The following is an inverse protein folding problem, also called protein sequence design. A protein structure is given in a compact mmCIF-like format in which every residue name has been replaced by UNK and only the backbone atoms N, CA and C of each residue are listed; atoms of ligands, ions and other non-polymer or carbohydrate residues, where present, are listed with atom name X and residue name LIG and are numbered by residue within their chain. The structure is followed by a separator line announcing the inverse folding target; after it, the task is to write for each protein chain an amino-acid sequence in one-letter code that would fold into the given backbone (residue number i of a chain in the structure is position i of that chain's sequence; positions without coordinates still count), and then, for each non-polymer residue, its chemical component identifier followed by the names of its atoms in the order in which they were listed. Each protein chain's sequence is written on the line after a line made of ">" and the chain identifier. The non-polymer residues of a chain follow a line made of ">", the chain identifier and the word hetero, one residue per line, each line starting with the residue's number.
data_IF_352444539842
#
_entry.id   IF_352444539842
#
_cell.length_a   1.000
_cell.length_b   1.000
_cell.length_c   1.000
_cell.angle_alpha   90.00
_cell.angle_beta   90.00
_cell.angle_gamma   90.00
#
_symmetry.space_group_name_H-M   'P 1'
#
loop_
_entity.id
_entity.type
_entity.pdbx_description
1 polymer ?
2 polymer ?
3 non-polymer ?
4 non-polymer ?
5 non-polymer ?
6 water ?
#
# COMPACT_ATOMS: atom_id res chain seq x y z
N UNK A 25 -25.61 -8.63 6.02
CA UNK A 25 -24.31 -8.62 6.69
C UNK A 25 -23.58 -7.29 6.56
N UNK A 26 -22.31 -7.22 6.98
CA UNK A 26 -21.60 -5.94 6.93
C UNK A 26 -21.36 -5.49 5.49
N UNK A 27 -21.16 -6.42 4.56
CA UNK A 27 -21.02 -6.03 3.16
C UNK A 27 -22.41 -5.93 2.55
N UNK A 28 -22.82 -4.72 2.20
CA UNK A 28 -24.12 -4.53 1.61
C UNK A 28 -24.09 -4.82 0.12
N UNK A 29 -25.26 -4.98 -0.50
CA UNK A 29 -25.30 -5.23 -1.96
C UNK A 29 -24.76 -4.06 -2.76
N UNK A 30 -24.82 -2.85 -2.21
CA UNK A 30 -24.19 -1.67 -2.80
C UNK A 30 -23.18 -1.13 -1.78
N UNK A 31 -21.95 -0.95 -2.22
CA UNK A 31 -20.89 -0.42 -1.39
C UNK A 31 -20.19 0.70 -2.15
N UNK A 32 -19.87 1.77 -1.45
CA UNK A 32 -19.03 2.83 -1.96
C UNK A 32 -17.56 2.48 -1.75
N UNK A 33 -16.72 3.26 -2.41
CA UNK A 33 -15.28 3.09 -2.48
C UNK A 33 -14.65 4.47 -2.31
N UNK A 34 -13.65 4.54 -1.45
CA UNK A 34 -12.82 5.72 -1.31
C UNK A 34 -11.39 5.23 -1.35
N UNK A 35 -10.52 5.87 -2.11
CA UNK A 35 -9.13 5.41 -2.13
C UNK A 35 -8.18 6.57 -2.29
N UNK A 36 -6.94 6.33 -1.86
CA UNK A 36 -5.80 7.19 -2.18
C UNK A 36 -4.66 6.29 -2.65
N UNK A 37 -3.98 6.70 -3.70
CA UNK A 37 -2.74 6.06 -4.14
C UNK A 37 -1.59 7.04 -4.09
N UNK A 38 -0.52 6.65 -3.44
CA UNK A 38 0.73 7.36 -3.54
C UNK A 38 1.61 6.54 -4.46
N UNK A 39 2.21 7.19 -5.44
CA UNK A 39 2.86 6.50 -6.53
C UNK A 39 4.20 7.12 -6.91
N UNK A 40 5.04 6.30 -7.54
CA UNK A 40 6.30 6.79 -8.13
C UNK A 40 6.68 5.81 -9.23
N UNK A 41 6.64 6.25 -10.47
CA UNK A 41 6.91 5.41 -11.62
C UNK A 41 8.06 6.04 -12.37
N UNK A 42 9.18 5.29 -12.49
CA UNK A 42 10.38 5.81 -13.16
C UNK A 42 10.74 7.20 -12.64
N UNK A 43 10.66 7.38 -11.33
CA UNK A 43 10.98 8.63 -10.67
C UNK A 43 9.89 9.68 -10.64
N UNK A 44 8.81 9.52 -11.40
CA UNK A 44 7.69 10.45 -11.35
C UNK A 44 6.74 10.11 -10.21
N UNK A 45 6.74 10.95 -9.17
CA UNK A 45 5.83 10.88 -8.05
C UNK A 45 4.46 11.46 -8.38
N UNK A 46 3.43 10.91 -7.75
CA UNK A 46 2.06 11.36 -7.97
C UNK A 46 1.18 10.85 -6.84
N UNK A 47 0.04 11.51 -6.70
CA UNK A 47 -1.03 11.10 -5.80
C UNK A 47 -2.33 11.10 -6.59
N UNK A 48 -3.11 10.05 -6.43
CA UNK A 48 -4.41 9.88 -7.07
C UNK A 48 -5.41 9.57 -5.97
N UNK A 49 -6.56 10.23 -6.01
CA UNK A 49 -7.66 9.92 -5.11
C UNK A 49 -8.84 9.47 -5.95
N UNK A 50 -9.62 8.54 -5.40
CA UNK A 50 -10.79 8.06 -6.09
C UNK A 50 -11.98 7.91 -5.17
N UNK A 51 -13.14 7.94 -5.80
CA UNK A 51 -14.41 7.62 -5.19
C UNK A 51 -15.18 6.78 -6.19
N UNK A 52 -15.83 5.75 -5.70
CA UNK A 52 -16.57 4.90 -6.58
C UNK A 52 -17.69 4.17 -5.89
N UNK A 53 -18.19 3.13 -6.54
CA UNK A 53 -19.27 2.32 -6.02
C UNK A 53 -19.30 1.01 -6.76
N UNK A 54 -19.81 -0.02 -6.12
CA UNK A 54 -20.03 -1.25 -6.82
C UNK A 54 -21.00 -2.16 -6.09
N UNK A 55 -21.12 -3.37 -6.64
CA UNK A 55 -22.03 -4.39 -6.12
C UNK A 55 -21.23 -5.63 -5.78
N UNK A 56 -20.84 -5.81 -4.54
CA UNK A 56 -19.85 -6.85 -4.22
C UNK A 56 -20.29 -8.24 -4.62
N UNK A 57 -21.59 -8.55 -4.49
CA UNK A 57 -22.08 -9.90 -4.80
C UNK A 57 -22.25 -10.13 -6.28
N UNK A 58 -22.27 -9.06 -7.09
CA UNK A 58 -22.31 -9.21 -8.54
C UNK A 58 -20.93 -9.21 -9.17
N UNK A 59 -19.90 -8.81 -8.41
CA UNK A 59 -18.56 -8.78 -8.93
C UNK A 59 -18.34 -7.61 -9.86
N UNK A 60 -18.97 -6.47 -9.61
CA UNK A 60 -18.75 -5.32 -10.47
C UNK A 60 -18.53 -4.05 -9.67
N UNK A 61 -17.66 -3.16 -10.15
CA UNK A 61 -17.45 -1.88 -9.50
C UNK A 61 -16.89 -0.86 -10.47
N UNK A 62 -17.08 0.41 -10.16
CA UNK A 62 -16.56 1.51 -10.96
C UNK A 62 -15.95 2.52 -9.99
N UNK A 63 -14.85 3.14 -10.41
CA UNK A 63 -14.16 4.13 -9.59
C UNK A 63 -13.82 5.31 -10.47
N UNK A 64 -14.08 6.52 -9.97
CA UNK A 64 -13.69 7.79 -10.59
C UNK A 64 -12.43 8.29 -9.90
N UNK A 65 -11.38 8.52 -10.66
CA UNK A 65 -10.04 8.78 -10.16
C UNK A 65 -9.62 10.17 -10.61
N UNK A 66 -8.94 10.89 -9.75
CA UNK A 66 -8.38 12.17 -10.10
C UNK A 66 -6.94 12.26 -9.64
N UNK A 67 -6.03 12.66 -10.53
CA UNK A 67 -4.66 12.96 -10.14
C UNK A 67 -4.64 14.24 -9.31
N UNK A 68 -4.26 14.11 -8.06
CA UNK A 68 -4.22 15.24 -7.14
C UNK A 68 -2.85 15.89 -7.06
N UNK A 69 -1.79 15.12 -7.26
CA UNK A 69 -0.43 15.61 -7.32
C UNK A 69 0.30 14.90 -8.44
N UNK A 70 1.19 15.63 -9.12
CA UNK A 70 2.05 15.05 -10.10
C UNK A 70 1.42 14.95 -11.47
N UNK A 71 0.39 15.76 -11.72
CA UNK A 71 -0.26 15.86 -13.02
C UNK A 71 0.62 16.66 -13.98
N UNK A 72 0.64 16.29 -15.27
CA UNK A 72 0.05 15.13 -15.94
C UNK A 72 0.99 13.95 -15.84
N UNK A 73 0.44 12.74 -15.76
CA UNK A 73 1.28 11.57 -15.65
C UNK A 73 1.99 11.30 -16.96
N UNK A 74 3.29 11.03 -16.94
CA UNK A 74 4.05 10.79 -18.17
C UNK A 74 4.10 9.33 -18.62
N UNK A 75 3.18 8.47 -18.17
CA UNK A 75 3.21 7.04 -18.45
C UNK A 75 1.78 6.52 -18.63
N UNK A 76 1.68 5.31 -19.15
CA UNK A 76 0.40 4.65 -19.41
C UNK A 76 -0.40 4.49 -18.12
N UNK A 77 -1.64 4.95 -18.14
CA UNK A 77 -2.49 4.80 -16.98
C UNK A 77 -2.81 3.35 -16.73
N UNK A 78 -2.69 2.52 -17.77
CA UNK A 78 -3.08 1.12 -17.63
C UNK A 78 -2.24 0.40 -16.58
N UNK A 79 -1.05 0.88 -16.28
CA UNK A 79 -0.27 0.20 -15.25
C UNK A 79 -0.80 0.47 -13.85
N UNK A 80 -1.79 1.35 -13.72
CA UNK A 80 -2.38 1.68 -12.43
C UNK A 80 -3.72 1.03 -12.20
N UNK A 81 -4.44 0.67 -13.27
CA UNK A 81 -5.88 0.46 -13.13
C UNK A 81 -6.19 -0.75 -12.29
N UNK A 82 -5.35 -1.80 -12.35
CA UNK A 82 -5.67 -2.99 -11.55
C UNK A 82 -5.34 -2.80 -10.07
N UNK A 83 -4.64 -1.70 -9.73
CA UNK A 83 -4.44 -1.35 -8.34
C UNK A 83 -5.66 -0.65 -7.74
N UNK A 84 -6.34 -0.04 -8.57
CA UNK A 84 -7.59 0.60 -8.10
C UNK A 84 -8.80 -0.50 -7.88
N UNK A 86 -9.71 -4.71 -5.52
CA UNK A 86 -10.37 -5.10 -4.24
C UNK A 86 -11.23 -6.33 -4.60
N UNK A 87 -10.84 -7.43 -4.32
CA UNK A 87 -11.54 -8.67 -4.64
C UNK A 87 -12.77 -8.90 -3.77
N UNK A 88 -13.12 -8.01 -2.83
CA UNK A 88 -14.49 -8.06 -2.30
C UNK A 88 -15.50 -7.91 -3.42
N UNK A 89 -15.12 -7.25 -4.51
CA UNK A 89 -16.01 -7.13 -5.67
C UNK A 89 -15.77 -8.30 -6.63
N UNK A 90 -16.18 -9.50 -6.19
CA UNK A 90 -16.06 -10.70 -7.01
C UNK A 90 -17.31 -11.54 -6.79
N UNK A 91 -17.97 -11.95 -7.86
CA UNK A 91 -19.10 -12.89 -7.74
C UNK A 91 -18.52 -14.26 -7.46
N UNK A 92 -18.89 -14.84 -6.32
CA UNK A 92 -18.39 -16.13 -5.92
C UNK A 92 -19.53 -17.14 -5.87
N UNK A 93 -19.37 -18.32 -6.44
CA UNK A 93 -20.37 -19.37 -6.22
C UNK A 93 -20.32 -19.82 -4.77
N UNK A 94 -21.40 -20.42 -4.30
CA UNK A 94 -21.51 -20.71 -2.88
C UNK A 94 -20.65 -21.90 -2.44
N UNK A 95 -20.09 -22.67 -3.37
CA UNK A 95 -19.23 -23.79 -3.02
C UNK A 95 -17.76 -23.43 -2.99
N UNK A 96 -17.38 -22.17 -3.23
CA UNK A 96 -16.00 -21.69 -3.00
C UNK A 96 -16.02 -20.71 -1.84
N UNK A 97 -15.34 -21.00 -0.72
CA UNK A 97 -15.25 -20.02 0.37
C UNK A 97 -14.69 -18.69 -0.13
N UNK A 98 -15.28 -17.61 0.37
CA UNK A 98 -14.97 -16.25 -0.11
C UNK A 98 -13.96 -15.64 0.84
N UNK A 99 -12.67 -15.78 0.50
CA UNK A 99 -11.60 -15.28 1.35
C UNK A 99 -11.81 -13.80 1.67
N UNK A 100 -12.21 -13.02 0.67
CA UNK A 100 -12.26 -11.58 0.79
C UNK A 100 -13.45 -11.10 1.60
N UNK A 101 -14.67 -11.57 1.29
CA UNK A 101 -15.83 -11.09 2.03
C UNK A 101 -15.82 -11.54 3.49
N UNK A 102 -15.35 -12.77 3.75
CA UNK A 102 -15.19 -13.22 5.13
C UNK A 102 -14.28 -12.32 5.94
N UNK A 103 -13.33 -11.64 5.30
CA UNK A 103 -12.35 -10.90 6.08
C UNK A 103 -12.94 -9.64 6.72
N UNK A 104 -14.11 -9.18 6.27
CA UNK A 104 -14.66 -7.95 6.77
C UNK A 104 -15.50 -8.16 8.03
N UNK A 105 -15.72 -7.09 8.83
CA UNK A 105 -15.34 -5.69 8.66
C UNK A 105 -13.86 -5.35 8.74
N UNK A 106 -13.05 -6.25 9.30
CA UNK A 106 -11.66 -5.90 9.57
C UNK A 106 -10.90 -5.67 8.26
N UNK A 107 -11.14 -6.50 7.26
CA UNK A 107 -10.60 -6.31 5.94
C UNK A 107 -9.37 -7.14 5.68
N UNK A 108 -8.59 -6.69 4.71
CA UNK A 108 -7.44 -7.46 4.24
C UNK A 108 -6.51 -6.49 3.53
N UNK A 109 -5.30 -6.96 3.30
CA UNK A 109 -4.31 -6.21 2.54
C UNK A 109 -3.84 -7.11 1.43
N UNK A 110 -3.25 -6.49 0.41
CA UNK A 110 -2.67 -7.29 -0.64
C UNK A 110 -1.40 -6.63 -1.12
N UNK A 111 -0.52 -7.45 -1.65
CA UNK A 111 0.79 -7.07 -2.15
C UNK A 111 0.97 -7.70 -3.51
N UNK A 112 1.53 -6.94 -4.46
CA UNK A 112 1.51 -7.42 -5.82
C UNK A 112 2.79 -7.01 -6.53
N UNK A 113 3.31 -7.91 -7.36
CA UNK A 113 4.37 -7.60 -8.31
C UNK A 113 3.87 -7.90 -9.73
N UNK A 114 4.10 -6.96 -10.60
CA UNK A 114 3.79 -7.08 -12.01
C UNK A 114 5.12 -6.97 -12.75
N UNK A 115 5.50 -8.04 -13.43
CA UNK A 115 6.75 -8.11 -14.16
C UNK A 115 6.44 -8.02 -15.65
N UNK A 116 6.93 -6.96 -16.27
CA UNK A 116 6.64 -6.66 -17.65
C UNK A 116 7.72 -7.23 -18.57
N UNK A 117 7.27 -7.56 -19.77
CA UNK A 117 8.06 -8.22 -20.80
C UNK A 117 9.39 -7.51 -21.06
N UNK A 118 9.39 -6.18 -21.10
CA UNK A 118 10.61 -5.41 -21.35
C UNK A 118 11.31 -4.98 -20.07
N UNK A 119 11.13 -5.74 -18.98
CA UNK A 119 11.80 -5.65 -17.69
C UNK A 119 11.27 -4.50 -16.82
N UNK A 120 10.28 -3.74 -17.25
CA UNK A 120 9.61 -2.87 -16.31
C UNK A 120 9.03 -3.70 -15.16
N UNK A 121 9.00 -3.12 -13.97
CA UNK A 121 8.42 -3.81 -12.81
C UNK A 121 7.59 -2.83 -12.02
N UNK A 122 6.42 -3.28 -11.54
CA UNK A 122 5.62 -2.50 -10.61
C UNK A 122 5.45 -3.33 -9.36
N UNK A 123 5.61 -2.69 -8.21
CA UNK A 123 5.28 -3.27 -6.91
C UNK A 123 4.21 -2.41 -6.29
N UNK A 124 3.15 -3.06 -5.81
CA UNK A 124 1.96 -2.41 -5.30
C UNK A 124 1.58 -3.05 -3.99
N UNK A 125 1.18 -2.21 -3.05
CA UNK A 125 0.66 -2.62 -1.75
C UNK A 125 -0.67 -1.90 -1.53
N UNK A 126 -1.66 -2.60 -1.00
CA UNK A 126 -2.93 -1.94 -0.69
C UNK A 126 -3.52 -2.48 0.60
N UNK A 127 -4.06 -1.58 1.40
CA UNK A 127 -4.70 -1.90 2.67
C UNK A 127 -6.18 -1.58 2.49
N UNK A 128 -7.03 -2.59 2.68
CA UNK A 128 -8.48 -2.46 2.46
C UNK A 128 -9.17 -2.58 3.80
N UNK A 129 -9.85 -1.50 4.20
CA UNK A 129 -10.69 -1.42 5.38
C UNK A 129 -12.12 -1.07 4.99
N UNK A 130 -12.99 -0.93 6.00
CA UNK A 130 -14.40 -0.63 5.76
C UNK A 130 -14.91 0.35 6.80
N UNK A 131 -15.58 1.39 6.34
CA UNK A 131 -16.19 2.40 7.18
C UNK A 131 -17.64 2.56 6.73
N UNK A 132 -18.55 2.07 7.54
CA UNK A 132 -20.01 2.03 7.27
C UNK A 132 -20.24 1.33 5.94
N UNK A 133 -20.81 1.99 4.94
CA UNK A 133 -21.10 1.35 3.67
C UNK A 133 -20.07 1.72 2.61
N UNK A 134 -18.81 1.88 3.00
CA UNK A 134 -17.74 2.23 2.08
C UNK A 134 -16.52 1.38 2.37
N UNK A 135 -15.90 0.89 1.31
CA UNK A 135 -14.55 0.34 1.39
C UNK A 135 -13.58 1.51 1.26
N UNK A 136 -12.46 1.41 1.96
CA UNK A 136 -11.40 2.40 1.95
C UNK A 136 -10.11 1.69 1.58
N UNK A 137 -9.40 2.20 0.56
CA UNK A 137 -8.15 1.58 0.10
C UNK A 137 -7.06 2.60 0.29
N UNK A 138 -5.96 2.16 0.87
CA UNK A 138 -4.74 2.97 0.90
C UNK A 138 -3.69 2.24 0.09
N UNK A 139 -3.22 2.86 -0.98
CA UNK A 139 -2.42 2.19 -2.01
C UNK A 139 -1.05 2.88 -2.12
N UNK A 140 0.00 2.06 -2.19
CA UNK A 140 1.33 2.52 -2.56
C UNK A 140 1.78 1.74 -3.78
N UNK A 141 2.30 2.44 -4.77
CA UNK A 141 2.68 1.79 -6.02
C UNK A 141 3.99 2.37 -6.51
N UNK A 142 4.93 1.49 -6.82
CA UNK A 142 6.24 1.90 -7.37
C UNK A 142 6.48 1.21 -8.70
N UNK A 143 6.82 1.98 -9.73
CA UNK A 143 7.18 1.44 -11.02
C UNK A 143 8.59 1.87 -11.35
N UNK A 144 9.39 0.95 -11.87
CA UNK A 144 10.77 1.26 -12.19
C UNK A 144 11.24 0.37 -13.34
N UNK A 145 12.35 0.79 -13.96
CA UNK A 145 13.01 0.10 -15.05
C UNK A 145 12.14 -0.03 -16.28
N UNK A 146 11.18 0.85 -16.44
CA UNK A 146 10.48 0.88 -17.72
C UNK A 146 11.39 1.54 -18.75
N UNK A 147 11.59 0.94 -19.93
CA UNK A 147 12.38 1.60 -20.98
C UNK A 147 11.83 2.97 -21.28
N UNK A 148 12.67 4.00 -21.32
CA UNK A 148 12.13 5.34 -21.60
C UNK A 148 11.35 5.42 -22.90
N UNK A 149 11.67 4.58 -23.86
CA UNK A 149 10.98 4.61 -25.16
C UNK A 149 10.04 3.44 -25.36
N UNK A 150 9.83 2.61 -24.32
CA UNK A 150 8.87 1.54 -24.43
C UNK A 150 7.44 2.05 -24.37
N UNK A 151 6.50 1.12 -24.51
CA UNK A 151 5.09 1.52 -24.64
C UNK A 151 4.47 2.07 -23.36
N UNK A 152 4.99 1.74 -22.18
CA UNK A 152 4.43 2.31 -20.95
C UNK A 152 4.79 3.80 -20.86
N UNK A 153 6.08 4.12 -20.93
CA UNK A 153 6.49 5.51 -20.77
C UNK A 153 6.12 6.38 -21.97
N UNK A 154 5.88 5.78 -23.14
CA UNK A 154 5.43 6.56 -24.28
C UNK A 154 3.92 6.56 -24.43
N UNK A 155 3.19 5.91 -23.51
CA UNK A 155 1.73 5.92 -23.52
C UNK A 155 1.18 5.33 -24.81
N UNK A 156 1.62 4.11 -25.12
CA UNK A 156 1.21 3.42 -26.33
C UNK A 156 0.45 2.16 -26.02
N UNK A 157 -0.18 2.09 -24.85
CA UNK A 157 -1.01 0.95 -24.47
C UNK A 157 -2.45 1.30 -24.75
N UNK A 158 -3.28 0.27 -24.94
CA UNK A 158 -4.70 0.50 -25.12
C UNK A 158 -5.56 -0.04 -23.98
N UNK A 159 -5.07 -1.00 -23.23
CA UNK A 159 -5.83 -1.59 -22.15
C UNK A 159 -5.34 -3.00 -21.89
N UNK A 160 -5.99 -3.65 -20.92
CA UNK A 160 -5.69 -5.02 -20.54
C UNK A 160 -6.62 -5.95 -21.29
N UNK A 161 -6.11 -7.11 -21.66
CA UNK A 161 -6.98 -8.17 -22.13
C UNK A 161 -7.81 -8.70 -20.95
N UNK A 162 -8.87 -9.41 -21.26
CA UNK A 162 -9.52 -10.21 -20.24
C UNK A 162 -8.50 -11.18 -19.68
N UNK A 163 -8.63 -11.53 -18.42
CA UNK A 163 -7.66 -12.39 -17.78
C UNK A 163 -8.33 -13.42 -16.88
N UNK A 164 -7.53 -14.40 -16.45
CA UNK A 164 -7.93 -15.38 -15.46
C UNK A 164 -6.82 -15.45 -14.44
N UNK A 165 -7.19 -15.25 -13.18
CA UNK A 165 -6.29 -15.32 -12.04
C UNK A 165 -6.48 -16.66 -11.36
N UNK A 166 -5.38 -17.36 -11.14
CA UNK A 166 -5.39 -18.60 -10.37
C UNK A 166 -5.20 -18.25 -8.91
N UNK A 167 -6.15 -18.65 -8.08
CA UNK A 167 -6.13 -18.38 -6.64
C UNK A 167 -5.78 -19.69 -5.95
N UNK A 168 -4.81 -19.65 -5.05
CA UNK A 168 -4.32 -20.84 -4.38
C UNK A 168 -3.77 -20.43 -3.03
N UNK A 169 -3.85 -21.34 -2.08
CA UNK A 169 -3.48 -21.06 -0.70
C UNK A 169 -2.05 -21.53 -0.51
N UNK A 170 -1.20 -20.62 -0.01
CA UNK A 170 0.15 -20.93 0.45
C UNK A 170 0.38 -20.19 1.75
N UNK A 171 1.00 -20.87 2.71
CA UNK A 171 1.43 -20.23 3.96
C UNK A 171 0.23 -19.62 4.70
N UNK A 172 -0.91 -20.29 4.59
CA UNK A 172 -2.09 -19.85 5.28
C UNK A 172 -2.72 -18.58 4.73
N UNK A 173 -2.25 -18.08 3.58
CA UNK A 173 -2.86 -16.92 2.95
C UNK A 173 -3.24 -17.28 1.54
N UNK A 174 -3.87 -16.35 0.82
CA UNK A 174 -4.34 -16.61 -0.52
C UNK A 174 -3.42 -15.93 -1.52
N UNK A 175 -2.98 -16.68 -2.53
CA UNK A 175 -2.16 -16.11 -3.59
C UNK A 175 -2.93 -16.11 -4.91
N UNK A 176 -2.62 -15.12 -5.77
CA UNK A 176 -3.17 -15.06 -7.11
C UNK A 176 -2.06 -14.85 -8.14
N UNK A 177 -2.13 -15.61 -9.23
CA UNK A 177 -1.22 -15.49 -10.36
C UNK A 177 -2.02 -15.21 -11.64
N UNK A 178 -1.57 -14.23 -12.42
CA UNK A 178 -2.14 -13.95 -13.73
C UNK A 178 -1.00 -13.89 -14.75
N UNK A 179 -1.11 -14.63 -15.84
CA UNK A 179 -0.30 -14.43 -17.04
C UNK A 179 -1.12 -13.49 -17.90
N UNK A 180 -0.81 -12.19 -17.78
CA UNK A 180 -1.61 -11.13 -18.37
C UNK A 180 -1.01 -10.63 -19.67
N UNK A 181 -1.84 -9.95 -20.43
CA UNK A 181 -1.44 -9.28 -21.65
C UNK A 181 -1.88 -7.83 -21.60
N UNK A 182 -0.95 -6.93 -21.83
CA UNK A 182 -1.24 -5.51 -21.95
C UNK A 182 -1.31 -5.19 -23.43
N UNK A 183 -2.46 -4.73 -23.89
CA UNK A 183 -2.68 -4.56 -25.30
C UNK A 183 -2.05 -3.24 -25.75
N UNK A 184 -1.46 -3.25 -26.94
CA UNK A 184 -0.69 -2.12 -27.44
C UNK A 184 -1.35 -1.50 -28.68
N UNK A 185 -1.12 -0.19 -28.83
CA UNK A 185 -1.72 0.58 -29.92
C UNK A 185 -1.55 -0.05 -31.30
N UNK A 186 -0.44 -0.75 -31.54
CA UNK A 186 -0.31 -1.43 -32.83
C UNK A 186 -1.23 -2.63 -33.05
N UNK A 187 -1.86 -3.16 -32.01
CA UNK A 187 -2.54 -4.43 -32.10
C UNK A 187 -1.78 -5.59 -31.48
N UNK A 188 -0.50 -5.40 -31.20
CA UNK A 188 0.25 -6.40 -30.47
C UNK A 188 -0.03 -6.32 -28.98
N UNK A 189 0.77 -7.08 -28.23
CA UNK A 189 0.60 -7.10 -26.79
C UNK A 189 1.94 -7.28 -26.11
N UNK A 190 1.93 -6.93 -24.83
CA UNK A 190 3.06 -6.95 -23.93
C UNK A 190 2.67 -7.91 -22.83
N UNK A 191 3.42 -8.98 -22.67
CA UNK A 191 3.14 -9.91 -21.59
C UNK A 191 3.52 -9.28 -20.25
N UNK A 192 2.65 -9.47 -19.25
CA UNK A 192 2.86 -9.01 -17.89
C UNK A 192 2.42 -10.11 -16.95
N UNK A 193 3.31 -10.51 -16.04
CA UNK A 193 2.99 -11.51 -15.03
C UNK A 193 2.65 -10.84 -13.71
N UNK A 194 1.46 -11.15 -13.19
CA UNK A 194 0.99 -10.68 -11.90
C UNK A 194 1.19 -11.76 -10.87
N UNK A 195 1.79 -11.40 -9.75
CA UNK A 195 1.79 -12.22 -8.54
C UNK A 195 1.21 -11.40 -7.41
N UNK A 196 0.21 -11.93 -6.71
CA UNK A 196 -0.41 -11.22 -5.62
C UNK A 196 -0.50 -12.12 -4.40
N UNK A 197 -0.27 -11.52 -3.23
CA UNK A 197 -0.53 -12.15 -1.94
C UNK A 197 -1.66 -11.37 -1.28
N UNK A 198 -2.71 -12.06 -0.90
CA UNK A 198 -3.88 -11.48 -0.24
C UNK A 198 -3.91 -11.98 1.18
N UNK A 199 -3.96 -11.07 2.14
CA UNK A 199 -3.81 -11.38 3.57
C UNK A 199 -5.00 -10.87 4.36
N UNK A 200 -5.88 -11.78 4.76
CA UNK A 200 -6.97 -11.39 5.65
C UNK A 200 -6.43 -10.95 7.02
N UNK A 201 -7.10 -9.96 7.61
CA UNK A 201 -6.71 -9.46 8.94
C UNK A 201 -7.31 -10.28 10.08
N UNK A 202 -8.05 -11.33 9.79
CA UNK A 202 -8.49 -12.28 10.82
C UNK A 202 -8.58 -13.65 10.18
N UNK A 203 -8.72 -14.70 10.99
CA UNK A 203 -8.86 -16.03 10.43
C UNK A 203 -10.17 -16.17 9.67
N UNK A 204 -10.10 -16.83 8.52
CA UNK A 204 -11.26 -17.08 7.67
C UNK A 204 -11.14 -18.51 7.17
N UNK A 205 -12.23 -19.03 6.62
CA UNK A 205 -12.20 -20.31 5.97
C UNK A 205 -11.47 -20.18 4.63
N UNK A 206 -10.51 -20.99 4.44
CA UNK A 206 -9.67 -20.92 3.26
C UNK A 206 -10.29 -21.72 2.13
N UNK A 207 -10.25 -21.17 0.93
CA UNK A 207 -10.79 -21.87 -0.23
C UNK A 207 -9.80 -22.89 -0.77
N UNK A 208 -10.30 -23.73 -1.65
CA UNK A 208 -9.46 -24.53 -2.51
C UNK A 208 -9.03 -23.70 -3.71
N UNK A 209 -8.07 -24.23 -4.45
CA UNK A 209 -7.65 -23.68 -5.73
C UNK A 209 -8.86 -23.34 -6.58
N UNK A 210 -8.88 -22.15 -7.13
CA UNK A 210 -9.95 -21.79 -8.05
C UNK A 210 -9.46 -20.66 -8.92
N UNK A 211 -10.31 -20.21 -9.84
CA UNK A 211 -10.06 -19.16 -10.80
C UNK A 211 -10.88 -17.92 -10.49
N UNK A 212 -10.37 -16.75 -10.89
CA UNK A 212 -11.16 -15.52 -10.95
C UNK A 212 -10.97 -14.93 -12.34
N UNK A 213 -12.03 -14.87 -13.13
CA UNK A 213 -12.00 -14.24 -14.44
C UNK A 213 -12.21 -12.75 -14.26
N UNK A 214 -11.41 -11.95 -14.96
CA UNK A 214 -11.46 -10.50 -14.87
C UNK A 214 -11.75 -9.84 -16.22
N UNK A 215 -12.41 -8.68 -16.17
CA UNK A 215 -12.36 -7.73 -17.28
C UNK A 215 -12.26 -6.35 -16.69
N UNK A 216 -11.26 -5.58 -17.11
CA UNK A 216 -11.08 -4.25 -16.59
C UNK A 216 -11.00 -3.31 -17.76
N UNK A 217 -11.63 -2.15 -17.61
CA UNK A 217 -11.77 -1.20 -18.69
C UNK A 217 -11.73 0.22 -18.17
N UNK A 218 -11.06 1.09 -18.91
CA UNK A 218 -11.22 2.52 -18.70
C UNK A 218 -12.45 2.98 -19.46
N UNK A 219 -13.46 3.41 -18.73
CA UNK A 219 -14.74 3.86 -19.29
C UNK A 219 -14.70 5.33 -19.72
N UNK A 220 -13.81 6.10 -19.12
CA UNK A 220 -13.71 7.52 -19.45
C UNK A 220 -12.33 7.98 -19.02
N UNK A 221 -11.79 8.91 -19.79
CA UNK A 221 -10.61 9.62 -19.37
C UNK A 221 -10.59 10.94 -20.11
N UNK A 222 -10.11 11.99 -19.44
CA UNK A 222 -9.84 13.24 -20.14
C UNK A 222 -8.50 13.10 -20.86
N UNK A 223 -8.09 14.17 -21.52
CA UNK A 223 -6.99 14.03 -22.47
C UNK A 223 -5.72 13.55 -21.81
N UNK A 224 -5.41 14.05 -20.64
CA UNK A 224 -4.18 13.73 -19.95
C UNK A 224 -4.35 12.59 -18.93
N UNK A 225 -5.56 12.04 -18.81
CA UNK A 225 -5.84 11.00 -17.82
C UNK A 225 -5.74 11.53 -16.40
N UNK A 226 -5.90 12.86 -16.25
CA UNK A 226 -6.02 13.45 -14.91
C UNK A 226 -7.30 13.01 -14.25
N UNK A 227 -8.34 12.76 -15.05
CA UNK A 227 -9.63 12.24 -14.61
C UNK A 227 -9.90 10.95 -15.38
N UNK A 228 -10.14 9.88 -14.64
CA UNK A 228 -10.31 8.56 -15.24
C UNK A 228 -11.40 7.84 -14.47
N UNK A 229 -12.22 7.08 -15.18
CA UNK A 229 -13.19 6.16 -14.56
C UNK A 229 -12.80 4.76 -14.96
N UNK A 230 -12.67 3.87 -13.97
CA UNK A 230 -12.28 2.49 -14.19
C UNK A 230 -13.48 1.64 -13.85
N UNK A 231 -13.68 0.60 -14.65
CA UNK A 231 -14.68 -0.45 -14.42
C UNK A 231 -13.99 -1.81 -14.34
N UNK A 232 -14.47 -2.66 -13.42
CA UNK A 232 -14.00 -4.03 -13.39
C UNK A 232 -15.13 -4.98 -13.06
N UNK A 233 -15.15 -6.11 -13.73
CA UNK A 233 -15.98 -7.24 -13.35
C UNK A 233 -15.09 -8.42 -13.00
N UNK A 234 -15.57 -9.27 -12.09
CA UNK A 234 -14.75 -10.38 -11.68
C UNK A 234 -15.69 -11.47 -11.18
N UNK A 235 -15.47 -12.70 -11.65
CA UNK A 235 -16.29 -13.87 -11.29
C UNK A 235 -15.37 -15.01 -10.91
N UNK A 236 -15.66 -15.66 -9.80
CA UNK A 236 -14.89 -16.83 -9.39
C UNK A 236 -15.55 -18.10 -9.95
N UNK A 237 -14.72 -19.09 -10.28
CA UNK A 237 -15.24 -20.39 -10.72
C UNK A 237 -14.27 -21.50 -10.33
N UNK A 238 -14.81 -22.72 -10.23
CA UNK A 238 -13.98 -23.86 -9.85
C UNK A 238 -13.04 -24.25 -10.97
N UNK A 239 -11.99 -24.98 -10.60
CA UNK A 239 -10.95 -25.36 -11.55
C UNK A 239 -11.48 -26.23 -12.71
N UNK A 240 -12.36 -27.20 -12.44
CA UNK A 240 -12.84 -28.04 -13.54
C UNK A 240 -13.62 -27.24 -14.58
N UNK A 241 -14.42 -26.26 -14.15
CA UNK A 241 -15.25 -25.50 -15.11
C UNK A 241 -14.85 -24.03 -15.22
N UNK B 12 18.75 -22.15 9.70
CA UNK B 12 19.24 -21.02 8.92
C UNK B 12 18.60 -19.72 9.43
N UNK B 13 19.42 -18.67 9.62
CA UNK B 13 18.88 -17.36 9.92
C UNK B 13 17.72 -16.97 9.04
N UNK B 14 17.83 -17.32 7.75
CA UNK B 14 16.85 -16.92 6.75
C UNK B 14 15.49 -17.55 6.99
N UNK B 15 15.45 -18.87 7.22
CA UNK B 15 14.17 -19.56 7.22
C UNK B 15 13.37 -19.21 8.47
N UNK B 16 14.07 -18.97 9.57
CA UNK B 16 13.44 -18.42 10.76
C UNK B 16 13.09 -16.95 10.57
N UNK B 17 13.94 -16.22 9.85
CA UNK B 17 13.60 -14.85 9.49
C UNK B 17 12.22 -14.72 8.90
N UNK B 18 11.88 -15.65 8.01
CA UNK B 18 10.56 -15.66 7.40
C UNK B 18 9.46 -15.95 8.41
N UNK B 19 9.69 -16.87 9.35
CA UNK B 19 8.72 -17.07 10.42
C UNK B 19 8.68 -15.86 11.35
N UNK B 20 9.82 -15.21 11.54
CA UNK B 20 9.84 -13.97 12.31
C UNK B 20 8.94 -12.92 11.66
N UNK B 21 9.05 -12.75 10.34
CA UNK B 21 8.19 -11.77 9.68
C UNK B 21 6.73 -12.05 9.98
N UNK B 22 6.33 -13.32 9.85
CA UNK B 22 4.94 -13.72 10.10
C UNK B 22 4.55 -13.46 11.55
N UNK B 23 5.39 -13.86 12.49
CA UNK B 23 5.06 -13.62 13.90
C UNK B 23 4.89 -12.14 14.20
N UNK B 24 5.78 -11.29 13.67
CA UNK B 24 5.64 -9.85 13.89
C UNK B 24 4.35 -9.32 13.29
N UNK B 25 4.00 -9.82 12.10
CA UNK B 25 2.80 -9.37 11.39
C UNK B 25 1.53 -9.78 12.10
N UNK B 26 1.57 -10.90 12.82
CA UNK B 26 0.40 -11.42 13.52
C UNK B 26 0.33 -10.95 14.96
N UNK B 27 1.38 -10.31 15.47
CA UNK B 27 1.41 -9.83 16.83
C UNK B 27 1.85 -10.84 17.87
N UNK B 28 2.53 -11.91 17.48
CA UNK B 28 2.86 -13.01 18.38
C UNK B 28 4.14 -12.69 19.15
N UNK B 29 4.00 -11.85 20.20
CA UNK B 29 5.17 -11.44 20.96
C UNK B 29 6.00 -12.63 21.41
N UNK B 30 5.34 -13.71 21.85
CA UNK B 30 6.06 -14.88 22.35
C UNK B 30 6.78 -15.60 21.21
N UNK B 31 6.04 -15.97 20.16
CA UNK B 31 6.66 -16.52 18.96
C UNK B 31 7.88 -15.72 18.57
N UNK B 32 7.70 -14.41 18.40
CA UNK B 32 8.82 -13.54 18.05
C UNK B 32 9.99 -13.82 18.96
N UNK B 33 9.76 -13.75 20.27
CA UNK B 33 10.86 -13.93 21.21
C UNK B 33 11.46 -15.34 21.10
N UNK B 34 10.61 -16.36 20.94
CA UNK B 34 11.13 -17.72 20.75
C UNK B 34 11.99 -17.81 19.50
N UNK B 35 11.48 -17.26 18.37
CA UNK B 35 12.22 -17.32 17.11
C UNK B 35 13.55 -16.58 17.19
N UNK B 36 13.57 -15.45 17.90
CA UNK B 36 14.82 -14.70 17.97
C UNK B 36 15.84 -15.41 18.86
N UNK B 37 15.39 -15.99 19.95
CA UNK B 37 16.28 -16.74 20.81
C UNK B 37 16.99 -17.83 20.03
N UNK B 38 16.26 -18.49 19.11
CA UNK B 38 16.82 -19.55 18.27
C UNK B 38 17.56 -19.04 17.04
N UNK B 39 17.89 -17.76 16.95
CA UNK B 39 18.72 -17.27 15.86
C UNK B 39 18.05 -16.63 14.66
N UNK B 40 16.74 -16.33 14.72
CA UNK B 40 16.05 -15.78 13.56
C UNK B 40 16.68 -14.45 13.14
N UNK B 41 16.90 -14.30 11.84
CA UNK B 41 17.39 -13.05 11.25
C UNK B 41 16.43 -11.89 11.49
N UNK B 42 16.74 -11.06 12.47
CA UNK B 42 16.02 -9.85 12.87
C UNK B 42 15.81 -8.89 11.71
N UNK B 43 16.66 -8.98 10.68
CA UNK B 43 16.55 -8.09 9.54
C UNK B 43 16.01 -8.82 8.31
N UNK B 44 15.24 -9.88 8.53
CA UNK B 44 14.52 -10.53 7.45
C UNK B 44 13.71 -9.50 6.69
N UNK B 45 13.57 -9.68 5.38
CA UNK B 45 12.77 -8.78 4.56
C UNK B 45 11.85 -9.60 3.66
N UNK B 46 10.73 -9.01 3.27
CA UNK B 46 9.87 -9.68 2.29
C UNK B 46 9.95 -8.96 0.95
N UNK B 47 9.18 -9.48 0.00
CA UNK B 47 9.30 -9.02 -1.36
C UNK B 47 8.86 -7.57 -1.56
N UNK B 48 8.23 -6.94 -0.57
CA UNK B 48 8.02 -5.50 -0.68
C UNK B 48 8.86 -4.72 0.34
N UNK B 49 9.89 -5.35 0.89
CA UNK B 49 10.86 -4.65 1.70
C UNK B 49 10.48 -4.41 3.15
N UNK B 50 9.37 -4.99 3.61
CA UNK B 50 9.03 -4.94 5.02
C UNK B 50 9.96 -5.83 5.81
N UNK B 51 10.37 -5.33 6.97
CA UNK B 51 11.12 -6.05 7.99
C UNK B 51 10.23 -6.30 9.21
N UNK B 52 10.63 -7.22 10.10
CA UNK B 52 9.87 -7.35 11.35
C UNK B 52 9.62 -6.03 12.05
N UNK B 53 10.62 -5.15 12.08
CA UNK B 53 10.45 -3.86 12.75
C UNK B 53 9.39 -2.99 12.08
N UNK B 54 9.39 -2.91 10.74
CA UNK B 54 8.30 -2.22 10.04
C UNK B 54 6.94 -2.73 10.49
N UNK B 55 6.79 -4.06 10.48
CA UNK B 55 5.49 -4.66 10.75
C UNK B 55 5.02 -4.38 12.16
N UNK B 56 5.93 -4.50 13.13
CA UNK B 56 5.56 -4.23 14.51
C UNK B 56 5.24 -2.76 14.70
N UNK B 57 5.97 -1.88 14.02
CA UNK B 57 5.76 -0.44 14.15
C UNK B 57 4.40 -0.05 13.58
N UNK B 58 4.04 -0.61 12.43
CA UNK B 58 2.73 -0.37 11.86
C UNK B 58 1.62 -0.90 12.74
N UNK B 59 1.77 -2.14 13.24
CA UNK B 59 0.69 -2.74 14.01
C UNK B 59 0.60 -2.21 15.44
N UNK B 60 1.58 -1.45 15.89
CA UNK B 60 1.58 -0.93 17.24
C UNK B 60 2.07 -1.90 18.29
N UNK B 61 2.86 -2.90 17.93
CA UNK B 61 3.36 -3.90 18.87
C UNK B 61 4.64 -3.36 19.50
N UNK B 62 4.43 -2.50 20.50
CA UNK B 62 5.52 -1.80 21.18
C UNK B 62 6.56 -2.76 21.74
N UNK B 63 6.10 -3.76 22.48
CA UNK B 63 7.04 -4.69 23.10
C UNK B 63 7.89 -5.40 22.06
N UNK B 64 7.30 -5.77 20.92
CA UNK B 64 8.11 -6.42 19.89
C UNK B 64 9.07 -5.42 19.25
N UNK B 65 8.63 -4.16 19.08
CA UNK B 65 9.55 -3.14 18.57
C UNK B 65 10.79 -3.07 19.46
N UNK B 66 10.58 -2.96 20.77
CA UNK B 66 11.70 -2.84 21.72
C UNK B 66 12.64 -4.04 21.61
N UNK B 67 12.07 -5.24 21.66
CA UNK B 67 12.84 -6.46 21.53
C UNK B 67 13.66 -6.47 20.23
N UNK B 68 13.03 -6.17 19.10
CA UNK B 68 13.73 -6.13 17.82
C UNK B 68 14.86 -5.11 17.81
N UNK B 69 14.63 -3.93 18.37
CA UNK B 69 15.70 -2.93 18.41
C UNK B 69 16.86 -3.40 19.27
N UNK B 70 16.56 -3.99 20.43
CA UNK B 70 17.62 -4.44 21.34
C UNK B 70 18.47 -5.55 20.71
N UNK B 71 17.86 -6.39 19.85
CA UNK B 71 18.58 -7.50 19.21
C UNK B 71 19.10 -7.17 17.80
N UNK B 72 19.26 -5.90 17.46
CA UNK B 72 19.96 -5.54 16.24
C UNK B 72 19.15 -5.14 15.01
N UNK B 73 17.83 -4.97 15.11
CA UNK B 73 17.06 -4.60 13.92
C UNK B 73 17.50 -3.23 13.41
N UNK B 74 17.56 -3.09 12.08
CA UNK B 74 17.94 -1.84 11.45
C UNK B 74 16.81 -0.81 11.55
N UNK B 75 16.99 0.18 12.42
CA UNK B 75 15.92 1.14 12.68
C UNK B 75 15.61 1.98 11.46
N UNK B 76 16.56 2.12 10.53
CA UNK B 76 16.33 2.94 9.35
C UNK B 76 16.17 2.13 8.07
N UNK B 77 15.75 0.88 8.15
CA UNK B 77 15.47 0.14 6.94
C UNK B 77 14.31 0.82 6.18
N UNK B 78 14.44 0.89 4.87
CA UNK B 78 13.40 1.43 4.00
C UNK B 78 12.78 0.27 3.20
N UNK B 79 11.45 0.27 3.07
CA UNK B 79 10.83 -0.73 2.20
C UNK B 79 10.90 -0.24 0.75
N UNK B 80 10.26 -0.95 -0.17
CA UNK B 80 10.47 -0.61 -1.58
C UNK B 80 9.82 0.71 -1.93
N UNK B 81 8.97 1.23 -1.05
CA UNK B 81 8.32 2.52 -1.22
C UNK B 81 9.06 3.64 -0.48
N UNK B 82 10.25 3.34 0.02
CA UNK B 82 11.01 4.27 0.82
C UNK B 82 10.48 4.48 2.21
N UNK B 83 9.60 3.60 2.69
CA UNK B 83 8.98 3.80 3.97
C UNK B 83 9.86 3.17 5.06
N UNK B 84 10.02 3.89 6.16
CA UNK B 84 10.80 3.42 7.31
C UNK B 84 9.86 3.10 8.46
N UNK B 85 10.32 2.38 9.47
CA UNK B 85 9.45 2.14 10.63
C UNK B 85 8.95 3.41 11.27
N UNK B 86 9.77 4.46 11.29
CA UNK B 86 9.30 5.70 11.90
C UNK B 86 8.15 6.31 11.08
N UNK B 87 8.23 6.27 9.74
CA UNK B 87 7.09 6.71 8.94
C UNK B 87 5.82 6.01 9.37
N UNK B 88 5.90 4.69 9.57
CA UNK B 88 4.71 3.89 9.80
C UNK B 88 4.11 4.17 11.17
N UNK B 89 4.96 4.27 12.20
CA UNK B 89 4.45 4.63 13.54
C UNK B 89 3.85 6.02 13.53
N UNK B 90 4.47 6.94 12.81
CA UNK B 90 3.93 8.29 12.76
C UNK B 90 2.60 8.32 12.01
N UNK B 91 2.53 7.55 10.92
CA UNK B 91 1.31 7.45 10.14
C UNK B 91 0.16 6.91 11.00
N UNK B 92 0.42 5.84 11.75
CA UNK B 92 -0.58 5.26 12.63
C UNK B 92 -0.78 5.92 14.02
N UNK B 93 0.03 6.91 14.43
CA UNK B 93 -0.15 7.52 15.72
C UNK B 93 0.37 6.70 16.88
N UNK B 94 1.35 5.83 16.65
CA UNK B 94 1.88 5.02 17.75
C UNK B 94 2.95 5.86 18.43
N UNK B 95 2.54 6.67 19.40
CA UNK B 95 3.44 7.63 20.03
C UNK B 95 4.62 6.92 20.69
N UNK B 96 4.35 5.89 21.49
CA UNK B 96 5.44 5.26 22.23
C UNK B 96 6.44 4.63 21.29
N UNK B 97 5.97 3.99 20.22
CA UNK B 97 6.88 3.43 19.23
C UNK B 97 7.67 4.53 18.54
N UNK B 98 7.04 5.65 18.23
CA UNK B 98 7.80 6.78 17.66
C UNK B 98 8.92 7.18 18.62
N UNK B 99 8.62 7.23 19.90
CA UNK B 99 9.64 7.61 20.88
C UNK B 99 10.77 6.59 20.95
N UNK B 100 10.47 5.28 21.05
CA UNK B 100 11.59 4.33 21.12
C UNK B 100 12.37 4.28 19.81
N UNK B 101 11.69 4.41 18.67
CA UNK B 101 12.44 4.46 17.41
C UNK B 101 13.39 5.66 17.39
N UNK B 102 12.92 6.83 17.78
CA UNK B 102 13.82 7.97 17.76
C UNK B 102 14.98 7.76 18.72
N UNK B 103 14.69 7.23 19.92
CA UNK B 103 15.76 6.98 20.87
C UNK B 103 16.74 5.95 20.34
N UNK B 104 16.30 5.04 19.46
CA UNK B 104 17.21 4.05 18.90
C UNK B 104 17.88 4.51 17.61
N UNK B 105 17.80 5.80 17.28
CA UNK B 105 18.53 6.30 16.14
C UNK B 105 17.74 6.51 14.84
N UNK B 106 16.42 6.43 14.85
CA UNK B 106 15.67 6.61 13.62
C UNK B 106 15.92 8.00 13.04
N UNK B 107 16.10 8.06 11.72
CA UNK B 107 16.26 9.33 11.01
C UNK B 107 14.94 10.09 11.01
N UNK B 108 14.86 11.15 11.80
CA UNK B 108 13.61 11.89 11.95
C UNK B 108 13.16 12.51 10.63
N UNK B 109 14.08 12.67 9.68
CA UNK B 109 13.77 13.37 8.43
C UNK B 109 13.86 12.48 7.20
N UNK B 110 13.73 11.17 7.37
CA UNK B 110 13.73 10.26 6.23
C UNK B 110 12.59 10.60 5.29
N UNK B 111 12.84 10.54 3.99
CA UNK B 111 11.83 10.80 2.97
C UNK B 111 11.47 9.53 2.21
N UNK B 112 10.17 9.32 1.98
CA UNK B 112 9.72 8.16 1.26
C UNK B 112 9.67 8.50 -0.22
N UNK B 113 9.10 7.61 -1.03
CA UNK B 113 9.17 7.76 -2.47
C UNK B 113 8.37 8.95 -3.02
N UNK B 114 7.46 9.53 -2.25
CA UNK B 114 6.82 10.78 -2.69
C UNK B 114 7.33 11.97 -1.90
N UNK B 115 8.44 11.81 -1.18
CA UNK B 115 9.08 12.90 -0.49
C UNK B 115 8.56 13.18 0.89
N UNK B 116 7.72 12.33 1.46
CA UNK B 116 7.09 12.62 2.74
C UNK B 116 8.03 12.18 3.87
N UNK B 117 8.15 13.03 4.88
CA UNK B 117 8.86 12.70 6.11
C UNK B 117 7.89 12.17 7.12
N UNK B 118 8.37 11.66 8.25
CA UNK B 118 7.44 11.25 9.30
C UNK B 118 6.58 12.41 9.77
N UNK B 119 7.11 13.63 9.77
CA UNK B 119 6.32 14.77 10.18
C UNK B 119 5.20 15.05 9.18
N UNK B 120 5.47 14.91 7.88
CA UNK B 120 4.38 15.04 6.91
C UNK B 120 3.23 14.13 7.30
N UNK B 121 3.54 12.86 7.62
CA UNK B 121 2.50 11.87 7.87
C UNK B 121 1.76 12.17 9.16
N UNK B 122 2.51 12.45 10.22
CA UNK B 122 1.85 12.80 11.48
C UNK B 122 0.92 13.99 11.29
N UNK B 123 1.36 15.00 10.55
CA UNK B 123 0.52 16.17 10.27
C UNK B 123 -0.71 15.78 9.47
N UNK B 124 -0.52 15.00 8.39
CA UNK B 124 -1.64 14.57 7.55
C UNK B 124 -2.65 13.74 8.33
N UNK B 125 -2.18 12.79 9.11
CA UNK B 125 -3.09 11.87 9.78
C UNK B 125 -3.54 12.35 11.16
N UNK B 126 -3.13 13.56 11.54
CA UNK B 126 -3.73 14.27 12.66
C UNK B 126 -3.25 13.84 14.03
N UNK B 127 -1.97 13.47 14.16
CA UNK B 127 -1.40 12.95 15.40
C UNK B 127 -0.56 14.05 16.02
N UNK B 128 -1.20 14.87 16.89
CA UNK B 128 -0.55 16.07 17.41
C UNK B 128 0.65 15.75 18.29
N UNK B 129 0.49 14.80 19.23
CA UNK B 129 1.62 14.47 20.10
C UNK B 129 2.83 14.00 19.31
N UNK B 130 2.61 13.14 18.29
CA UNK B 130 3.75 12.75 17.44
C UNK B 130 4.34 13.99 16.78
N UNK B 131 3.51 14.89 16.27
CA UNK B 131 4.09 16.10 15.66
C UNK B 131 5.04 16.75 16.65
N UNK B 132 4.60 16.88 17.91
CA UNK B 132 5.40 17.57 18.90
C UNK B 132 6.68 16.81 19.22
N UNK B 133 6.61 15.49 19.36
CA UNK B 133 7.83 14.73 19.60
C UNK B 133 8.79 14.88 18.42
N UNK B 134 8.25 14.81 17.19
CA UNK B 134 9.13 14.86 16.03
C UNK B 134 9.86 16.20 15.93
N UNK B 135 9.12 17.30 16.08
CA UNK B 135 9.77 18.61 16.13
C UNK B 135 10.79 18.69 17.27
N UNK B 136 10.45 18.14 18.44
CA UNK B 136 11.40 18.15 19.55
C UNK B 136 12.67 17.40 19.21
N UNK B 137 12.59 16.38 18.34
CA UNK B 137 13.78 15.65 17.93
C UNK B 137 14.37 16.17 16.63
N UNK B 138 14.04 17.39 16.20
CA UNK B 138 14.73 17.96 15.07
C UNK B 138 14.10 17.73 13.71
N UNK B 139 12.88 17.21 13.66
CA UNK B 139 12.16 17.17 12.40
C UNK B 139 12.19 18.55 11.75
N UNK B 140 12.49 18.57 10.46
CA UNK B 140 12.53 19.79 9.67
C UNK B 140 11.11 20.27 9.37
N UNK B 141 10.70 21.36 10.03
CA UNK B 141 9.32 21.82 9.93
C UNK B 141 9.01 22.30 8.51
N UNK B 142 10.03 22.67 7.75
CA UNK B 142 9.87 23.16 6.38
C UNK B 142 10.20 22.09 5.34
N UNK B 143 10.24 20.82 5.73
CA UNK B 143 10.46 19.75 4.77
C UNK B 143 9.41 19.81 3.66
N UNK B 144 9.86 19.69 2.41
CA UNK B 144 8.98 19.65 1.26
C UNK B 144 8.97 18.25 0.66
N UNK B 145 7.77 17.76 0.35
CA UNK B 145 7.63 16.51 -0.37
C UNK B 145 7.93 16.79 -1.85
N UNK B 146 7.72 15.80 -2.71
CA UNK B 146 8.07 15.93 -4.12
C UNK B 146 7.16 16.89 -4.87
N UNK B 147 6.09 17.36 -4.25
CA UNK B 147 5.19 18.33 -4.84
C UNK B 147 5.34 19.70 -4.20
N UNK B 148 6.35 19.88 -3.35
CA UNK B 148 6.62 21.14 -2.69
C UNK B 148 5.77 21.41 -1.48
N UNK B 149 5.10 20.39 -0.95
CA UNK B 149 4.19 20.56 0.17
C UNK B 149 4.95 20.34 1.46
N UNK B 150 4.61 21.12 2.48
CA UNK B 150 5.14 21.01 3.83
C UNK B 150 4.17 20.24 4.71
N UNK B 151 4.63 19.79 5.88
CA UNK B 151 3.68 19.27 6.86
C UNK B 151 2.59 20.26 7.16
N UNK B 152 2.88 21.56 7.16
CA UNK B 152 1.83 22.54 7.41
C UNK B 152 0.76 22.46 6.31
N UNK B 153 1.19 22.40 5.05
CA UNK B 153 0.24 22.32 3.95
C UNK B 153 -0.67 21.10 4.08
N UNK B 154 -0.12 19.97 4.51
CA UNK B 154 -0.94 18.78 4.66
C UNK B 154 -1.90 18.89 5.84
N UNK B 155 -1.43 19.45 6.97
CA UNK B 155 -2.31 19.70 8.10
C UNK B 155 -3.52 20.53 7.67
N UNK B 156 -3.25 21.64 6.96
CA UNK B 156 -4.31 22.52 6.48
C UNK B 156 -5.27 21.76 5.56
N UNK B 157 -4.73 21.06 4.56
CA UNK B 157 -5.58 20.36 3.61
C UNK B 157 -6.51 19.37 4.28
N UNK B 158 -6.13 18.79 5.42
CA UNK B 158 -6.97 17.83 6.14
C UNK B 158 -7.73 18.41 7.34
N UNK B 159 -7.76 19.74 7.50
CA UNK B 159 -8.45 20.35 8.61
C UNK B 159 -7.89 20.09 9.98
N UNK B 160 -6.59 19.81 10.10
CA UNK B 160 -5.97 19.61 11.41
C UNK B 160 -5.40 20.95 11.88
N UNK B 161 -6.29 21.86 12.29
CA UNK B 161 -5.86 23.23 12.55
C UNK B 161 -4.95 23.31 13.77
N UNK B 162 -5.20 22.51 14.79
CA UNK B 162 -4.32 22.59 15.95
C UNK B 162 -2.90 22.27 15.55
N UNK B 163 -2.71 21.18 14.79
CA UNK B 163 -1.38 20.85 14.28
C UNK B 163 -0.85 21.95 13.38
N UNK B 164 -1.69 22.49 12.51
CA UNK B 164 -1.25 23.58 11.64
C UNK B 164 -0.76 24.76 12.47
N UNK B 165 -1.44 25.05 13.58
CA UNK B 165 -0.99 26.15 14.43
C UNK B 165 0.36 25.82 15.05
N UNK B 166 0.53 24.60 15.59
CA UNK B 166 1.82 24.19 16.13
C UNK B 166 2.92 24.30 15.09
N UNK B 167 2.64 23.87 13.85
CA UNK B 167 3.69 23.90 12.82
C UNK B 167 4.05 25.32 12.43
N UNK B 168 3.03 26.17 12.28
CA UNK B 168 3.29 27.57 11.92
C UNK B 168 4.15 28.25 12.98
N UNK B 169 3.86 28.02 14.25
CA UNK B 169 4.65 28.61 15.32
C UNK B 169 6.10 28.11 15.29
N UNK B 170 6.28 26.80 15.09
CA UNK B 170 7.62 26.23 15.05
C UNK B 170 8.39 26.76 13.85
N UNK B 171 7.70 27.06 12.75
CA UNK B 171 8.39 27.59 11.58
C UNK B 171 8.86 29.02 11.83
N UNK B 172 7.98 29.85 12.39
CA UNK B 172 8.39 31.20 12.78
C UNK B 172 9.58 31.17 13.73
N UNK B 173 9.48 30.40 14.82
CA UNK B 173 10.58 30.37 15.78
C UNK B 173 11.88 29.90 15.14
N UNK B 174 11.78 28.97 14.19
CA UNK B 174 12.98 28.43 13.55
C UNK B 174 13.71 29.49 12.74
N UNK B 175 13.04 30.55 12.30
CA UNK B 175 13.75 31.64 11.62
C UNK B 175 14.72 32.37 12.53
N UNK B 176 14.73 32.10 13.83
CA UNK B 176 15.62 32.79 14.75
C UNK B 176 16.81 31.95 15.21
N UNK B 177 17.30 31.03 14.39
CA UNK B 177 18.58 30.39 14.69
C UNK B 177 19.76 31.13 14.04
N UNK B 178 20.97 30.64 14.32
CA UNK B 178 22.23 31.27 13.89
C UNK B 178 22.74 30.65 12.59
X LIG C 1 -24.52 0.83 -9.87
X LIG C 1 -23.08 0.35 -9.78
X LIG C 1 -22.93 -0.57 -8.70
X LIG C 1 -22.19 1.55 -9.52
X LIG C 1 -22.71 -0.34 -11.09
X LIG C 1 -21.31 -0.91 -11.06
X LIG C 1 -21.30 -2.07 -10.22
X LIG C 1 -20.83 -1.28 -12.45
X LIG C 1 -24.62 1.50 -10.67
X LIG C 1 -25.16 0.00 -10.03
X LIG C 1 -24.79 1.31 -8.97
X LIG C 1 -23.51 -1.34 -8.84
X LIG C 1 -21.18 1.23 -9.46
X LIG C 1 -22.29 2.25 -10.32
X LIG C 1 -22.47 2.01 -8.61
X LIG C 1 -23.42 -1.15 -11.29
X LIG C 1 -22.79 0.37 -11.91
X LIG C 1 -20.62 -0.15 -10.64
X LIG C 1 -21.92 -2.73 -10.58
X LIG C 1 -20.83 -0.42 -13.07
X LIG C 1 -19.85 -1.68 -12.39
X LIG C 1 -21.48 -2.01 -12.86
X LIG D 1 -22.42 -11.60 -14.25
X LIG D 1 -21.63 -10.51 -13.54
X LIG D 1 -22.40 -10.07 -12.36
X LIG D 1 -20.28 -11.09 -13.16
X LIG D 1 -21.33 -9.30 -14.43
X LIG D 1 -22.63 -8.68 -14.88
X LIG D 1 -23.26 -8.09 -13.72
X LIG D 1 -22.35 -7.71 -16.03
X LIG D 1 -22.60 -11.29 -15.29
X LIG D 1 -21.84 -12.53 -14.26
X LIG D 1 -23.36 -11.77 -13.75
X LIG D 1 -22.54 -9.10 -12.42
X LIG D 1 -19.49 -10.50 -13.61
X LIG D 1 -20.17 -11.07 -12.06
X LIG D 1 -20.21 -12.13 -13.50
X LIG D 1 -20.74 -8.58 -13.89
X LIG D 1 -20.76 -9.63 -15.31
X LIG D 1 -23.28 -9.47 -15.26
X LIG D 1 -22.58 -7.65 -13.17
X LIG D 1 -22.69 -6.71 -15.75
X LIG D 1 -21.28 -7.69 -16.23
X LIG D 1 -22.89 -8.04 -16.92
X LIG E 1 -13.85 13.34 -4.57
X LIG E 1 -12.35 13.08 -4.78
X LIG E 1 -11.67 14.34 -4.96
X LIG E 1 -11.79 12.50 -3.48
X LIG E 1 -12.06 12.19 -6.00
X LIG E 1 -12.94 12.46 -7.23
X LIG E 1 -12.67 13.72 -7.81
X LIG E 1 -12.76 11.39 -8.30
X LIG E 1 -14.41 12.85 -5.34
X LIG E 1 -14.15 12.98 -3.59
X LIG E 1 -14.04 14.43 -4.62
X LIG E 1 -11.19 14.34 -5.81
X LIG E 1 -11.29 11.56 -3.69
X LIG E 1 -11.07 13.20 -3.04
X LIG E 1 -12.60 12.32 -2.76
X LIG E 1 -11.02 12.32 -6.28
X LIG E 1 -12.19 11.15 -5.71
X LIG E 1 -13.99 12.44 -6.91
X LIG E 1 -11.71 13.81 -7.98
X LIG E 1 -12.47 11.87 -9.24
X LIG E 1 -11.98 10.69 -7.99
X LIG E 1 -13.69 10.85 -8.45
X LIG F 1 7.60 -12.40 -18.43
X LIG F 1 8.37 -12.23 -19.74
X LIG F 1 8.34 -11.85 -17.25
X LIG F 1 6.40 -11.49 -18.64
X LIG F 1 7.29 -13.84 -18.17
X LIG G 1 0.39 0.10 4.36
X LIG G 1 -0.34 1.40 4.38
X LIG G 1 1.89 0.22 4.64
X LIG G 1 0.05 -0.89 5.46
X LIG G 1 0.03 -0.67 3.09
X LIG H 1 -4.52 -14.17 10.95
X LIG H 1 -4.74 -12.79 10.39
X LIG H 1 -3.06 -14.50 11.13
X LIG H 1 -5.26 -14.31 12.27
X LIG H 1 -5.14 -15.25 10.09
X LIG I 1 8.47 14.56 -9.65
X LIG I 1 8.62 13.29 -9.04
X LIG I 1 9.85 15.21 -9.51
X LIG I 1 10.90 14.15 -9.38
X LIG I 1 8.19 14.46 -10.69
X LIG I 1 7.71 15.15 -9.12
X LIG I 1 7.79 12.81 -9.08
X LIG I 1 10.06 15.82 -10.40
X LIG I 1 9.87 15.86 -8.64
X LIG I 1 11.77 14.56 -9.29
X LIG J 1 -15.31 -11.89 -16.00
X LIG J 1 -15.56 -10.68 -15.26
X LIG J 1 -15.97 -11.71 -17.33
X LIG J 1 -16.49 -13.02 -17.49
X LIG J 1 -14.23 -12.04 -16.12
X LIG J 1 -15.72 -12.75 -15.48
X LIG J 1 -15.15 -10.76 -14.39
X LIG J 1 -15.25 -11.47 -18.12
X LIG J 1 -16.76 -10.96 -17.29
X LIG J 1 -16.97 -13.08 -18.34
X LIG K 1 0.79 -0.23 24.58
X LIG K 1 1.46 1.08 24.91
X LIG K 1 1.19 -0.43 23.15
X LIG K 1 -0.71 -0.10 24.53
X LIG K 1 1.13 -1.48 25.42
#
# INVERSE_FOLDING_TARGET
>A
MGSSHHHHHHSQDPMVSKGEETTMGVIKPDMKIKLKMEGNVNGHAFVIEGEGEGKPYDGTNTINLEVKEGAPLPFSYDILTTAFXNRAFTKYPDDIPNYFKQSFPEGYSWERTMTFEDKGIVKVKSDISMEEDSFIYEIHLKGENFPPNGPVMQKKTTGWDASTERMYVRDGVLKGDVKHKLLLEGGGHHRVDFKTIYRAKKAVKLPDYHFVDHRIEILNHDKDYNKVTVYESAVARNSTDGMDELYK
>B
MRGSHHHHHHHHGSDLGKKLLEAARAGQDDEVRILMANGADVNATDWVGMTPLHLAAWKGHLEIVEVLLKTGADVNAHDVFGTTPLHLAAHRGHLEIVEVLLKAGADVNAQDMVGKTPLHLAAYYGHLEIVEVLLKHGADVNAQDKFGKTPFDLAIDNGNEDIAEVLQKAAKLNDYKDDDDK
>C hetero
1 MPD C1 C2 O2 CM C3 C4 O4 C5 H11 H12 H13 HO2 HM1 HM2 HM3 H31 H32 H4 HO4 H51 H52 H53
>D hetero
1 MPD C1 C2 O2 CM C3 C4 O4 C5 H11 H12 H13 HO2 HM1 HM2 HM3 H31 H32 H4 HO4 H51 H52 H53
>E hetero
1 MPD C1 C2 O2 CM C3 C4 O4 C5 H11 H12 H13 HO2 HM1 HM2 HM3 H31 H32 H4 HO4 H51 H52 H53
>F hetero
1 SO4 S O1 O2 O3 O4
>G hetero
1 SO4 S O1 O2 O3 O4
>H hetero
1 SO4 S O1 O2 O3 O4
>I hetero
1 EDO C1 O1 C2 O2 H11 H12 HO1 H21 H22 HO2
>J hetero
1 EDO C1 O1 C2 O2 H11 H12 HO1 H21 H22 HO2
>K hetero
1 SO4 S O1 O2 O3 O4
#
